data_IF_698930141550
#
_entry.id   IF_698930141550
#
_cell.length_a   1.000
_cell.length_b   1.000
_cell.length_c   1.000
_cell.angle_alpha   90.00
_cell.angle_beta   90.00
_cell.angle_gamma   90.00
#
_symmetry.space_group_name_H-M   'P 1'
#
loop_
_entity.id
_entity.type
_entity.pdbx_description
1 polymer ?
#
# COMPACT_ATOMS: atom_id res chain seq x y z
N UNK A 1 12.64 -19.03 35.65
CA UNK A 1 12.48 -19.41 33.76
C UNK A 1 12.14 -21.13 33.29
N UNK A 2 11.17 -21.21 33.02
CA UNK A 2 10.88 -22.54 32.90
C UNK A 2 12.02 -23.22 32.12
N UNK A 3 12.36 -24.12 32.37
CA UNK A 3 13.56 -25.38 31.53
C UNK A 3 12.81 -26.01 30.77
N UNK A 4 12.39 -25.83 29.77
CA UNK A 4 11.70 -26.25 28.40
C UNK A 4 12.76 -27.39 28.58
N UNK A 5 11.79 -28.59 28.45
CA UNK A 5 12.30 -30.10 28.09
C UNK A 5 12.54 -30.16 25.84
N UNK A 6 14.12 -30.52 25.77
CA UNK A 6 14.50 -30.94 24.23
C UNK A 6 13.19 -31.46 23.72
N UNK A 7 11.92 -32.75 24.01
CA UNK A 7 11.20 -33.06 24.01
C UNK A 7 9.87 -32.47 24.01
N UNK A 8 9.47 -31.55 24.39
CA UNK A 8 8.58 -30.74 24.57
C UNK A 8 8.58 -29.19 22.93
N UNK A 9 10.16 -29.24 23.24
CA UNK A 9 10.24 -28.19 22.43
C UNK A 9 9.86 -28.76 21.03
N UNK A 10 10.59 -29.95 21.02
CA UNK A 10 10.34 -30.99 19.51
C UNK A 10 8.76 -31.22 18.95
N UNK A 11 7.98 -31.72 20.10
CA UNK A 11 6.52 -31.85 20.03
C UNK A 11 6.16 -30.51 19.70
N UNK A 12 6.21 -29.46 20.09
CA UNK A 12 5.58 -28.22 19.82
C UNK A 12 5.79 -27.52 18.10
N UNK A 13 7.35 -28.02 17.66
CA UNK A 13 7.52 -27.99 16.41
C UNK A 13 6.65 -28.78 15.64
N UNK A 14 7.00 -30.03 16.02
CA UNK A 14 6.34 -30.73 14.93
C UNK A 14 4.56 -30.61 14.98
N UNK A 15 3.97 -30.09 16.15
CA UNK A 15 2.41 -30.13 15.76
C UNK A 15 2.36 -28.76 15.11
N UNK A 16 3.32 -27.91 15.00
CA UNK A 16 3.03 -26.81 14.32
C UNK A 16 3.32 -26.97 12.25
N UNK A 17 4.38 -27.67 12.76
CA UNK A 17 5.10 -28.26 11.19
C UNK A 17 3.29 -28.99 10.64
N UNK A 18 3.21 -29.27 11.36
CA UNK A 18 1.95 -30.45 10.92
C UNK A 18 0.37 -29.81 10.65
N UNK A 19 0.34 -28.68 11.57
CA UNK A 19 -1.30 -27.44 11.02
C UNK A 19 -0.36 -26.64 10.08
N UNK A 20 0.70 -26.80 9.88
CA UNK A 20 0.81 -25.49 8.48
C UNK A 20 0.79 -26.59 7.17
N UNK A 21 0.98 -27.84 7.53
CA UNK A 21 1.33 -28.64 5.94
C UNK A 21 -0.67 -28.95 6.12
N UNK A 22 -1.70 -29.49 6.95
CA UNK A 22 -2.47 -29.78 6.70
C UNK A 22 -3.74 -28.42 6.63
N UNK A 23 -3.48 -27.12 7.18
CA UNK A 23 -4.39 -26.21 7.03
C UNK A 23 -4.07 -24.76 6.74
N UNK A 24 -2.84 -24.54 6.90
CA UNK A 24 -2.33 -23.45 6.25
C UNK A 24 -2.05 -23.81 4.49
N UNK A 25 -0.98 -24.73 4.12
CA UNK A 25 -1.16 -24.88 2.82
C UNK A 25 -2.12 -24.83 1.95
N UNK A 26 -3.27 -25.77 2.53
CA UNK A 26 -4.98 -26.04 1.62
C UNK A 26 -5.39 -24.90 1.78
N UNK A 27 -5.86 -23.99 2.99
CA UNK A 27 -6.28 -23.25 2.87
C UNK A 27 -5.75 -21.94 1.71
N UNK A 28 -3.76 -21.83 2.26
CA UNK A 28 -3.33 -20.63 1.28
C UNK A 28 -3.53 -20.57 -0.09
N UNK A 29 -3.75 -22.00 -0.93
CA UNK A 29 -3.63 -23.02 -2.09
C UNK A 29 -5.10 -22.46 -2.43
N UNK A 30 -5.76 -23.09 -1.10
CA UNK A 30 -7.37 -22.30 -1.59
C UNK A 30 -7.20 -20.97 -2.14
N UNK A 31 -7.07 -20.05 -1.06
CA UNK A 31 -7.15 -18.60 -0.95
C UNK A 31 -6.41 -17.62 -2.29
N UNK A 32 -5.10 -18.54 -2.78
CA UNK A 32 -4.58 -17.90 -3.93
C UNK A 32 -5.73 -18.69 -5.26
N UNK A 33 -6.33 -19.10 -5.49
CA UNK A 33 -7.05 -19.44 -6.55
C UNK A 33 -8.18 -19.14 -6.72
N UNK A 34 -8.76 -18.47 -5.44
CA UNK A 34 -10.44 -17.92 -5.11
C UNK A 34 -9.83 -16.07 -5.48
N UNK A 35 -8.39 -16.21 -5.17
CA UNK A 35 -8.07 -13.53 -4.66
C UNK A 35 -8.34 -13.70 -6.33
N UNK A 36 -9.62 -12.99 -6.68
CA UNK A 36 -9.57 -12.18 -7.57
C UNK A 36 -8.90 -10.76 -7.39
N UNK A 37 -8.13 -10.11 -8.66
CA UNK A 37 -7.88 -8.91 -8.19
C UNK A 37 -9.05 -7.52 -8.03
N UNK A 38 -8.81 -6.83 -7.40
CA UNK A 38 -10.13 -6.05 -6.92
C UNK A 38 -10.16 -4.49 -8.21
N UNK A 39 -11.09 -4.45 -8.79
CA UNK A 39 -11.01 -3.59 -10.09
C UNK A 39 -11.57 -1.94 -9.27
N UNK A 40 -10.69 -1.01 -9.39
CA UNK A 40 -10.48 0.31 -9.14
C UNK A 40 -11.12 1.33 -10.09
N UNK A 41 -11.67 1.24 -11.01
CA UNK A 41 -12.28 1.70 -12.24
C UNK A 41 -12.94 2.89 -11.15
N UNK A 42 -12.65 3.93 -11.78
CA UNK A 42 -13.75 4.78 -11.20
C UNK A 42 -13.77 5.45 -9.88
N UNK A 43 -13.06 4.88 -9.00
CA UNK A 43 -13.19 4.68 -7.57
C UNK A 43 -12.08 5.36 -7.58
N UNK A 44 -11.80 6.28 -6.01
CA UNK A 44 -10.63 7.60 -5.99
C UNK A 44 -9.83 6.66 -4.75
N UNK A 45 -8.52 7.19 -5.27
CA UNK A 45 -7.34 6.07 -4.60
C UNK A 45 -6.74 7.38 -4.04
N UNK A 46 -6.01 7.64 -2.74
CA UNK A 46 -4.74 7.90 -2.37
C UNK A 46 -3.84 7.54 -2.03
N UNK A 47 -2.39 8.23 -2.81
CA UNK A 47 -1.27 7.29 -2.60
C UNK A 47 0.34 8.24 -1.57
N UNK A 48 0.29 8.01 -1.09
CA UNK A 48 1.43 8.64 -0.19
C UNK A 48 2.61 8.52 -0.80
N UNK A 49 3.81 9.07 -0.72
CA UNK A 49 4.92 8.92 -1.09
C UNK A 49 5.31 9.13 -2.80
N UNK A 50 3.87 9.25 -3.06
CA UNK A 50 4.39 8.98 -4.76
C UNK A 50 4.77 10.34 -5.91
N UNK A 51 5.87 11.41 -5.00
CA UNK A 51 6.96 11.95 -5.90
C UNK A 51 7.98 11.51 -6.70
N UNK A 52 8.02 10.27 -6.08
CA UNK A 52 9.19 9.55 -7.03
C UNK A 52 8.94 7.58 -6.77
N UNK A 53 9.79 6.81 -7.27
CA UNK A 53 10.44 5.59 -7.11
C UNK A 53 8.56 5.13 -7.44
N UNK A 54 8.43 3.89 -6.31
CA UNK A 54 7.45 3.38 -6.27
C UNK A 54 6.20 3.70 -6.36
N UNK A 55 5.80 5.04 -5.65
CA UNK A 55 4.69 5.91 -5.09
C UNK A 55 4.23 6.77 -6.73
N UNK A 56 5.05 6.88 -7.38
CA UNK A 56 5.04 7.63 -8.59
C UNK A 56 4.47 6.24 -9.45
N UNK A 57 5.07 4.91 -9.84
CA UNK A 57 4.67 4.19 -10.50
C UNK A 57 3.18 3.76 -10.19
N UNK A 58 3.14 3.40 -8.84
CA UNK A 58 1.19 2.99 -8.66
C UNK A 58 0.60 3.62 -9.04
N UNK A 59 0.82 5.17 -8.71
CA UNK A 59 0.43 6.34 -9.18
C UNK A 59 -0.35 6.15 -10.42
N UNK A 60 0.65 6.34 -11.48
CA UNK A 60 0.89 6.18 -12.92
C UNK A 60 -0.20 5.22 -13.40
N UNK A 61 -0.23 3.85 -12.59
CA UNK A 61 -0.58 2.42 -13.40
C UNK A 61 -2.13 2.43 -12.65
N UNK A 62 -2.34 3.18 -11.47
CA UNK A 62 -3.43 3.01 -11.10
C UNK A 62 -4.57 4.01 -11.76
N UNK A 63 -4.10 5.23 -12.16
CA UNK A 63 -4.50 6.56 -12.99
C UNK A 63 -5.04 6.03 -14.56
N UNK A 64 -4.11 5.60 -14.88
CA UNK A 64 -3.61 5.59 -16.75
C UNK A 64 -4.35 4.12 -17.04
N UNK A 65 -3.74 3.02 -16.34
CA UNK A 65 -4.16 1.66 -16.81
C UNK A 65 -5.30 0.95 -16.08
N UNK A 66 -6.08 1.65 -15.04
CA UNK A 66 -6.98 1.09 -14.17
C UNK A 66 -8.12 2.08 -13.91
N UNK A 67 -8.25 3.24 -14.98
CA UNK A 67 -8.81 4.63 -14.16
C UNK A 67 -9.49 4.55 -13.18
N UNK A 68 -8.34 5.00 -12.43
CA UNK A 68 -8.93 5.20 -11.03
C UNK A 68 -8.65 7.03 -10.57
N UNK A 69 -9.45 7.41 -10.24
CA UNK A 69 -9.00 9.22 -10.03
C UNK A 69 -8.26 9.05 -8.79
N UNK A 70 -7.13 9.57 -9.12
CA UNK A 70 -5.65 9.45 -8.17
C UNK A 70 -5.53 10.81 -7.56
N UNK A 71 -5.07 10.42 -5.83
CA UNK A 71 -4.72 12.04 -5.29
C UNK A 71 -3.73 11.60 -4.73
N UNK A 72 -2.61 12.26 -5.09
CA UNK A 72 -0.90 12.43 -4.86
C UNK A 72 -0.62 13.47 -3.67
N UNK A 73 -0.06 12.39 -2.52
CA UNK A 73 0.29 12.89 -1.76
C UNK A 73 1.63 12.99 -1.01
N UNK A 74 2.58 14.06 -0.88
CA UNK A 74 4.57 14.00 -0.42
C UNK A 74 4.50 14.75 -0.04
N UNK A 75 5.84 14.82 0.77
CA UNK A 75 6.63 16.03 1.82
C UNK A 75 6.98 17.40 1.38
N UNK A 76 6.64 17.09 -0.05
CA UNK A 76 7.67 18.30 -0.63
C UNK A 76 6.81 19.67 -0.48
N UNK A 77 7.20 20.64 0.14
CA UNK A 77 6.68 21.51 0.71
C UNK A 77 7.58 22.48 -0.47
N UNK A 78 6.45 22.39 -1.90
CA UNK A 78 6.66 23.48 -3.06
C UNK A 78 6.25 24.70 -1.99
N UNK A 79 7.00 25.52 -2.10
CA UNK A 79 6.48 27.18 -1.99
C UNK A 79 6.28 27.26 -2.82
N UNK A 80 4.76 27.16 -3.24
CA UNK A 80 4.44 28.01 -3.73
C UNK A 80 4.37 29.34 -3.59
N UNK A 81 5.50 30.13 -4.13
CA UNK A 81 5.25 31.73 -4.28
C UNK A 81 4.03 31.94 -5.04
N UNK A 82 3.23 32.28 -3.91
CA UNK A 82 1.87 32.82 -3.82
C UNK A 82 1.86 33.46 -5.20
N UNK A 83 1.26 33.30 -5.90
CA UNK A 83 0.86 34.37 -7.31
C UNK A 83 1.20 35.67 -6.56
N UNK A 84 1.71 36.75 -7.24
CA UNK A 84 2.07 37.63 -6.66
C UNK A 84 0.63 38.78 -6.57
N UNK A 85 0.74 38.74 -4.88
CA UNK A 85 -1.15 39.73 -4.65
C UNK A 85 -0.45 40.47 -5.66
N UNK A 86 -1.31 40.66 -6.48
CA UNK A 86 -1.65 42.24 -7.24
C UNK A 86 -2.48 43.23 -6.11
N UNK A 87 -1.56 43.99 -5.69
CA UNK A 87 -1.90 44.81 -4.62
C UNK A 87 -3.01 46.28 -5.44
N UNK A 88 -4.04 45.91 -5.14
CA UNK A 88 -5.43 47.00 -5.71
C UNK A 88 -4.60 48.34 -6.04
N UNK A 89 -3.47 48.77 -5.86
CA UNK A 89 -2.63 49.69 -6.08
C UNK A 89 -1.63 49.74 -7.45
N UNK A 90 -1.80 48.59 -7.79
CA UNK A 90 -1.22 48.55 -9.39
C UNK A 90 -1.94 48.23 -10.29
N UNK A 91 -3.24 49.25 -10.33
CA UNK A 91 -4.34 48.82 -11.93
C UNK A 91 -4.03 50.33 -12.19
N UNK A 92 -3.72 51.15 -11.98
CA UNK A 92 -3.12 52.86 -11.60
C UNK A 92 -2.30 53.15 -12.57
N UNK A 93 -1.62 53.06 -14.06
CA UNK A 93 -0.57 52.87 -14.80
C UNK A 93 -0.69 53.35 -15.74
#
# INVERSE_FOLDING_TARGET
>A
MARISRSQLFCSTVGTLLHIFFVAIPKDLWRWKYTAQKSVRGKTIVITGAASGLGKAMAEIFALEHGAKVAIIDVNSIHFHQAPSIDPLDMNI
#
